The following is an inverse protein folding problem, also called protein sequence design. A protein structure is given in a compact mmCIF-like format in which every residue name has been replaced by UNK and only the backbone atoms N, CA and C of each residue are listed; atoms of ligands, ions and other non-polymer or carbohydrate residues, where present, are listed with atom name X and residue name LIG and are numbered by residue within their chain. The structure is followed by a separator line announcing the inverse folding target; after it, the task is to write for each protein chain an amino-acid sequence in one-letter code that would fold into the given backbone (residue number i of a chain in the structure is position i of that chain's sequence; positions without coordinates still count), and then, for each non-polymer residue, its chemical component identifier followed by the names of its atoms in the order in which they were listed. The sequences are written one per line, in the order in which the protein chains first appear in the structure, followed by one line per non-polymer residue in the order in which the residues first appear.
data_IF_109704365009
#
_entry.id   IF_109704365009
#
_cell.length_a   1.000
_cell.length_b   1.000
_cell.length_c   1.000
_cell.angle_alpha   90.00
_cell.angle_beta   90.00
_cell.angle_gamma   90.00
#
_symmetry.space_group_name_H-M   'P 1'
#
loop_
_entity.id
_entity.type
_entity.pdbx_description
1 polymer ?
#
# COMPACT_ATOMS: atom_id res chain seq x y z
N UNK A 1 29.64 -43.66 -23.45
CA UNK A 1 30.78 -43.07 -22.31
C UNK A 1 30.32 -42.68 -21.07
N UNK A 2 30.83 -42.57 -20.15
CA UNK A 2 30.14 -42.49 -18.50
C UNK A 2 31.11 -41.43 -18.17
N UNK A 3 30.79 -40.13 -17.41
CA UNK A 3 31.40 -39.35 -16.48
C UNK A 3 30.42 -38.63 -15.20
N UNK A 4 30.12 -39.39 -14.26
CA UNK A 4 30.66 -38.92 -13.31
C UNK A 4 30.20 -37.75 -12.40
N UNK A 5 29.90 -38.24 -11.56
CA UNK A 5 28.89 -37.39 -10.28
C UNK A 5 30.50 -36.61 -9.57
N UNK A 6 30.09 -35.17 -9.16
CA UNK A 6 30.62 -34.52 -8.09
C UNK A 6 29.81 -34.25 -7.28
N UNK A 7 29.37 -34.83 -6.14
CA UNK A 7 28.96 -34.52 -4.69
C UNK A 7 30.32 -33.64 -4.00
N UNK A 8 29.71 -32.43 -3.52
CA UNK A 8 30.56 -31.74 -2.56
C UNK A 8 29.24 -30.93 -1.87
N UNK A 9 29.25 -31.47 -0.38
CA UNK A 9 28.69 -31.47 1.12
C UNK A 9 29.62 -30.48 1.49
N UNK A 10 28.86 -28.87 2.03
CA UNK A 10 29.58 -28.51 2.62
C UNK A 10 28.55 -28.23 4.38
N UNK A 11 28.92 -29.00 5.40
CA UNK A 11 28.57 -28.18 6.97
C UNK A 11 28.85 -27.44 7.28
N UNK A 12 28.19 -26.40 7.41
CA UNK A 12 28.16 -25.55 8.56
C UNK A 12 27.53 -25.30 9.82
N UNK A 13 28.42 -25.58 10.53
CA UNK A 13 27.89 -25.00 12.50
C UNK A 13 27.58 -23.85 12.44
N UNK A 14 26.60 -23.28 13.08
CA UNK A 14 26.56 -22.26 13.23
C UNK A 14 26.28 -22.58 15.05
N UNK A 15 27.10 -21.85 15.74
CA UNK A 15 27.02 -21.92 17.33
C UNK A 15 26.43 -20.81 17.72
N UNK A 16 25.57 -21.53 19.07
CA UNK A 16 24.72 -20.56 19.53
C UNK A 16 25.24 -19.97 20.44
N UNK A 17 24.90 -18.20 20.73
CA UNK A 17 25.50 -17.45 21.35
C UNK A 17 23.97 -17.23 22.64
N UNK A 18 24.72 -17.76 23.46
CA UNK A 18 24.07 -17.27 24.99
C UNK A 18 24.15 -15.92 25.37
N UNK A 19 22.85 -14.75 25.14
CA UNK A 19 22.42 -13.45 26.07
C UNK A 19 22.16 -13.33 27.15
N UNK A 20 22.88 -12.66 28.10
CA UNK A 20 22.33 -12.34 29.71
C UNK A 20 21.52 -11.80 29.54
N UNK A 21 20.29 -11.93 30.94
CA UNK A 21 19.78 -11.08 31.13
C UNK A 21 20.28 -9.84 31.90
N UNK A 22 19.33 -8.89 31.59
CA UNK A 22 19.41 -7.51 32.31
C UNK A 22 19.14 -7.44 34.10
N UNK A 23 19.76 -6.98 34.78
CA UNK A 23 19.84 -6.89 36.40
C UNK A 23 18.84 -5.51 36.50
N UNK A 24 17.11 -6.12 37.17
CA UNK A 24 16.50 -5.29 38.04
C UNK A 24 16.71 -4.55 38.72
N UNK A 25 17.18 -3.15 38.97
CA UNK A 25 17.33 -1.86 40.34
C UNK A 25 15.87 -1.89 40.23
N UNK A 26 15.68 -2.03 41.64
CA UNK A 26 14.40 -1.65 42.35
C UNK A 26 14.77 -0.90 43.49
N UNK A 27 14.63 0.83 42.82
CA UNK A 27 14.69 2.05 43.62
C UNK A 27 13.75 2.97 43.94
N UNK A 28 13.37 2.41 45.47
CA UNK A 28 11.86 2.53 46.16
C UNK A 28 12.71 4.37 46.47
N UNK A 29 12.23 5.09 45.86
CA UNK A 29 12.76 6.61 46.43
C UNK A 29 10.79 7.25 46.96
N UNK A 30 10.98 7.45 48.34
CA UNK A 30 9.10 8.30 48.71
C UNK A 30 9.05 9.55 47.55
N UNK A 31 7.98 9.36 46.95
CA UNK A 31 7.58 10.45 46.34
C UNK A 31 6.63 12.06 47.58
N UNK A 32 7.29 12.19 47.94
CA UNK A 32 6.43 13.67 48.33
C UNK A 32 5.36 14.19 47.65
N UNK A 33 4.06 14.18 48.12
CA UNK A 33 3.39 14.62 47.34
C UNK A 33 3.16 16.68 47.05
N UNK A 34 3.03 16.78 45.83
CA UNK A 34 3.05 18.43 45.99
C UNK A 34 1.62 18.94 46.13
N UNK A 35 2.11 20.56 46.54
CA UNK A 35 0.78 20.76 47.53
C UNK A 35 -0.37 21.10 46.14
N UNK A 36 -1.86 21.25 46.76
CA UNK A 36 -3.15 21.37 46.07
C UNK A 36 -2.77 22.23 45.44
N UNK A 37 -2.61 22.46 43.93
CA UNK A 37 -2.89 23.81 43.19
C UNK A 37 -4.35 24.21 43.65
N UNK A 38 -5.00 25.13 43.17
CA UNK A 38 -6.74 25.84 43.17
C UNK A 38 -6.78 25.47 41.66
N UNK A 39 -8.09 24.24 41.46
CA UNK A 39 -8.53 24.13 40.35
C UNK A 39 -8.79 25.57 39.29
N UNK A 40 -8.48 25.31 38.17
CA UNK A 40 -8.70 26.40 37.68
C UNK A 40 -10.07 26.75 36.98
N UNK A 41 -10.14 28.15 37.03
CA UNK A 41 -11.66 28.36 36.29
C UNK A 41 -11.73 27.84 35.39
N UNK A 42 -13.00 27.22 34.70
CA UNK A 42 -13.00 26.96 33.56
C UNK A 42 -14.09 27.81 33.07
N UNK A 43 -13.10 29.22 32.47
CA UNK A 43 -13.04 29.79 30.91
C UNK A 43 -13.61 29.12 29.88
N UNK A 44 -14.97 29.76 30.01
CA UNK A 44 -15.98 29.67 28.86
C UNK A 44 -14.95 29.29 27.70
N UNK A 45 -14.97 28.44 27.00
CA UNK A 45 -14.25 27.82 25.59
C UNK A 45 -15.57 28.97 24.23
N UNK A 46 -14.92 30.21 23.51
CA UNK A 46 -15.17 30.78 23.04
C UNK A 46 -15.85 29.75 21.40
N UNK A 47 -17.44 30.56 21.34
CA UNK A 47 -18.09 29.60 20.53
C UNK A 47 -17.83 29.95 18.76
N UNK A 48 -16.27 30.26 18.85
CA UNK A 48 -15.65 30.27 17.45
C UNK A 48 -15.13 28.91 17.14
N UNK A 49 -14.62 28.13 18.50
CA UNK A 49 -14.19 26.58 17.57
C UNK A 49 -15.03 25.70 17.11
N UNK A 50 -16.07 26.09 16.88
CA UNK A 50 -16.95 25.16 16.22
C UNK A 50 -16.92 25.33 14.82
N UNK A 51 -16.91 26.34 14.30
CA UNK A 51 -16.91 27.10 13.30
C UNK A 51 -15.39 26.51 12.33
N UNK A 52 -14.11 26.25 12.42
CA UNK A 52 -13.19 25.57 12.64
C UNK A 52 -13.60 24.25 11.63
N UNK A 53 -13.73 23.56 12.83
CA UNK A 53 -13.92 22.26 12.94
C UNK A 53 -15.22 22.01 11.60
N UNK A 54 -15.89 22.75 11.17
CA UNK A 54 -17.36 22.85 9.89
C UNK A 54 -16.35 23.21 8.77
N UNK A 55 -15.25 24.00 8.73
CA UNK A 55 -14.56 24.33 7.85
C UNK A 55 -13.29 23.54 7.36
N UNK A 56 -13.20 22.80 8.72
CA UNK A 56 -11.92 21.51 7.96
C UNK A 56 -12.77 20.37 7.41
N UNK A 57 -14.33 20.07 8.07
CA UNK A 57 -14.99 19.12 7.31
C UNK A 57 -15.30 19.69 6.10
N UNK A 58 -15.55 20.54 4.96
CA UNK A 58 -16.04 20.52 4.08
C UNK A 58 -14.16 20.82 3.34
N UNK A 59 -13.39 20.45 3.55
CA UNK A 59 -12.12 20.74 2.30
C UNK A 59 -11.93 19.26 2.26
N UNK A 60 -12.34 18.05 2.24
CA UNK A 60 -12.23 16.59 2.19
C UNK A 60 -13.09 16.34 0.69
N UNK A 61 -12.29 17.03 -0.49
CA UNK A 61 -12.83 16.81 -1.41
C UNK A 61 -13.24 15.38 -1.81
N UNK A 62 -14.39 14.95 -2.89
CA UNK A 62 -14.12 13.47 -2.94
C UNK A 62 -13.34 13.31 -4.28
N UNK A 63 -13.19 12.24 -4.72
CA UNK A 63 -12.34 11.64 -5.76
C UNK A 63 -13.12 11.57 -7.07
N UNK A 64 -12.80 12.00 -7.91
CA UNK A 64 -13.28 12.71 -9.22
C UNK A 64 -12.99 11.11 -10.41
N UNK A 65 -13.83 10.20 -10.21
CA UNK A 65 -13.60 9.54 -11.61
C UNK A 65 -13.90 9.80 -13.17
N UNK A 66 -13.30 9.35 -13.67
CA UNK A 66 -13.94 9.77 -15.21
C UNK A 66 -14.88 8.41 -15.85
N UNK A 67 -15.37 8.47 -17.05
CA UNK A 67 -16.06 6.55 -17.44
C UNK A 67 -14.94 6.34 -18.57
N UNK A 68 -13.86 6.51 -18.21
CA UNK A 68 -12.66 5.78 -19.42
C UNK A 68 -12.47 4.73 -18.10
N UNK A 69 -12.55 3.49 -18.63
CA UNK A 69 -11.84 1.93 -18.16
C UNK A 69 -11.35 1.47 -18.86
N UNK A 70 -10.55 0.37 -18.47
CA UNK A 70 -10.17 -0.69 -18.70
C UNK A 70 -10.31 -2.02 -17.93
N UNK A 71 -10.43 -2.74 -18.72
CA UNK A 71 -10.95 -4.49 -18.32
C UNK A 71 -9.66 -5.47 -18.42
N UNK A 72 -9.57 -6.05 -17.33
CA UNK A 72 -8.86 -7.37 -17.94
C UNK A 72 -7.85 -8.13 -16.91
N UNK A 73 -7.51 -9.23 -16.98
CA UNK A 73 -6.55 -9.77 -16.07
C UNK A 73 -5.44 -9.17 -15.69
N UNK A 74 -5.04 -9.29 -14.41
CA UNK A 74 -3.41 -8.68 -14.27
C UNK A 74 -2.39 -9.64 -14.45
N UNK A 75 -1.07 -9.34 -15.19
CA UNK A 75 -0.01 -10.30 -15.10
C UNK A 75 1.31 -9.38 -14.62
N UNK A 76 1.92 -10.10 -14.18
CA UNK A 76 3.46 -10.00 -13.60
C UNK A 76 4.15 -11.05 -14.72
N UNK A 77 4.75 -9.87 -15.49
CA UNK A 77 5.59 -10.63 -16.63
C UNK A 77 4.62 -11.97 -17.25
N UNK A 78 5.23 -13.02 -17.53
CA UNK A 78 4.26 -13.62 -17.95
C UNK A 78 2.70 -14.87 -16.87
N UNK A 79 3.14 -14.61 -15.47
CA UNK A 79 2.13 -15.07 -14.40
C UNK A 79 1.20 -14.44 -14.38
N UNK A 80 0.09 -15.31 -14.45
CA UNK A 80 -1.82 -14.26 -14.05
C UNK A 80 -1.86 -14.00 -12.45
N UNK A 81 -1.96 -13.33 -12.26
CA UNK A 81 -2.16 -12.64 -10.70
C UNK A 81 -3.62 -13.07 -10.32
N UNK A 82 -4.10 -13.67 -9.49
CA UNK A 82 -5.14 -14.25 -8.77
C UNK A 82 -5.17 -13.51 -7.59
N UNK A 83 -6.59 -14.08 -7.18
CA UNK A 83 -6.99 -13.78 -5.64
C UNK A 83 -7.04 -14.88 -4.72
N UNK A 84 -6.43 -14.65 -3.72
CA UNK A 84 -6.62 -15.61 -2.23
C UNK A 84 -7.14 -14.91 -1.02
N UNK A 85 -8.01 -15.03 -0.76
CA UNK A 85 -8.54 -14.71 0.28
C UNK A 85 -8.63 -12.94 0.17
N UNK A 86 -8.15 -11.96 0.41
CA UNK A 86 -7.48 -10.58 0.14
C UNK A 86 -6.96 -10.18 -0.51
N UNK A 87 -5.83 -11.50 -0.85
CA UNK A 87 -4.13 -11.00 -1.14
C UNK A 87 -3.89 -11.13 -2.74
N UNK A 88 -3.30 -10.48 -3.02
CA UNK A 88 -2.89 -11.05 -4.58
C UNK A 88 -1.94 -12.17 -4.87
N UNK A 89 -2.09 -13.11 -5.62
CA UNK A 89 -1.02 -14.17 -5.64
C UNK A 89 -0.71 -14.64 -7.19
N UNK A 90 0.33 -15.50 -7.44
CA UNK A 90 0.86 -15.96 -8.21
C UNK A 90 0.42 -17.36 -8.99
N UNK A 91 -0.19 -18.09 -7.48
CA UNK A 91 -0.73 -19.45 -7.79
C UNK A 91 -1.80 -19.74 -6.52
N UNK A 92 -3.04 -20.75 -6.85
CA UNK A 92 -3.55 -21.28 -6.08
C UNK A 92 -4.53 -20.11 -5.39
N UNK A 93 -4.86 -19.16 -6.37
CA UNK A 93 -5.87 -18.34 -6.10
C UNK A 93 -6.73 -18.62 -7.03
N UNK A 94 -8.20 -17.70 -6.65
CA UNK A 94 -9.13 -17.49 -7.67
C UNK A 94 -8.81 -16.85 -9.34
N UNK A 95 -9.15 -16.55 -10.82
CA UNK A 95 -9.85 -15.89 -11.40
C UNK A 95 -9.58 -14.57 -11.24
N UNK A 96 -9.44 -13.46 -10.91
CA UNK A 96 -9.43 -12.10 -10.98
C UNK A 96 -9.45 -11.36 -12.23
N UNK A 97 -10.24 -10.74 -12.80
CA UNK A 97 -10.73 -9.69 -13.45
C UNK A 97 -10.69 -8.68 -12.81
N UNK A 98 -10.11 -7.51 -13.50
CA UNK A 98 -10.17 -6.54 -12.72
C UNK A 98 -10.42 -5.08 -13.74
N UNK A 99 -10.57 -3.71 -13.00
CA UNK A 99 -10.95 -3.02 -14.21
C UNK A 99 -10.46 -1.80 -13.55
N UNK A 100 -9.36 -1.17 -14.47
CA UNK A 100 -8.60 0.14 -14.60
C UNK A 100 -10.00 1.41 -14.46
N UNK A 101 -9.83 2.32 -13.60
CA UNK A 101 -10.81 3.33 -13.64
C UNK A 101 -9.85 4.51 -13.63
N UNK A 102 -9.77 5.79 -14.69
CA UNK A 102 -9.31 6.19 -14.48
C UNK A 102 -10.11 7.59 -13.55
N UNK A 103 -9.28 8.29 -13.26
CA UNK A 103 -9.45 9.48 -11.52
C UNK A 103 -8.71 10.42 -11.28
N UNK A 104 -9.19 11.97 -10.68
CA UNK A 104 -8.11 13.04 -11.07
C UNK A 104 -8.21 12.72 -9.35
N UNK A 105 -6.83 12.97 -9.24
CA UNK A 105 -6.14 13.72 -7.80
C UNK A 105 -5.64 14.76 -7.84
N UNK A 106 -6.12 16.07 -6.66
CA UNK A 106 -5.40 17.22 -6.44
C UNK A 106 -4.32 17.00 -5.85
N UNK A 107 -3.93 15.89 -5.13
CA UNK A 107 -3.12 15.87 -3.96
C UNK A 107 -1.87 14.81 -4.99
N UNK A 108 -1.88 13.92 -6.36
CA UNK A 108 -0.80 12.98 -6.29
C UNK A 108 -0.32 14.28 -7.18
N UNK A 109 -1.12 15.70 -7.66
CA UNK A 109 -0.31 16.30 -8.93
C UNK A 109 -0.18 15.33 -10.31
N UNK A 110 -1.54 14.33 -10.64
CA UNK A 110 -0.87 13.49 -11.90
C UNK A 110 -2.09 13.84 -12.72
N UNK A 111 -2.06 14.17 -14.07
CA UNK A 111 -2.77 14.20 -15.50
C UNK A 111 -2.79 13.43 -16.58
N UNK A 112 -3.87 13.37 -16.59
CA UNK A 112 -4.05 11.89 -17.81
C UNK A 112 -3.21 12.94 -19.10
N UNK A 113 -2.65 11.87 -19.79
CA UNK A 113 -2.46 12.94 -21.09
C UNK A 113 -2.10 11.54 -22.59
N UNK A 114 -3.03 11.95 -23.18
CA UNK A 114 -2.49 10.92 -24.24
C UNK A 114 -2.87 9.66 -24.13
N UNK A 115 -1.97 8.90 -23.92
CA UNK A 115 -2.11 7.25 -23.85
C UNK A 115 -2.02 6.96 -22.32
N UNK A 116 -1.32 7.51 -21.47
CA UNK A 116 -1.19 7.56 -20.28
C UNK A 116 -2.24 8.45 -19.37
N UNK A 117 -2.82 7.45 -18.39
CA UNK A 117 -3.41 6.97 -17.50
C UNK A 117 -3.63 7.04 -16.25
N UNK A 118 -4.43 7.64 -15.05
CA UNK A 118 -3.94 7.77 -13.44
C UNK A 118 -4.97 7.17 -12.94
N UNK A 119 -5.27 6.65 -11.81
CA UNK A 119 -6.52 6.18 -11.59
C UNK A 119 -6.54 4.60 -10.65
N UNK A 120 -7.38 3.92 -10.16
CA UNK A 120 -7.43 3.37 -9.21
C UNK A 120 -8.09 1.51 -10.12
N UNK A 121 -7.94 0.41 -9.90
CA UNK A 121 -8.04 -0.71 -9.99
C UNK A 121 -8.87 -1.51 -8.87
N UNK A 122 -9.67 -1.89 -9.40
CA UNK A 122 -10.98 -2.64 -8.72
C UNK A 122 -11.42 -4.03 -9.29
N UNK A 123 -11.46 -5.08 -8.57
CA UNK A 123 -12.21 -6.12 -8.92
C UNK A 123 -13.84 -5.93 -9.56
N UNK A 124 -13.68 -6.48 -10.76
CA UNK A 124 -14.89 -6.27 -11.42
C UNK A 124 -16.01 -7.10 -11.14
N UNK A 125 -17.49 -6.29 -10.91
CA UNK A 125 -18.29 -7.02 -10.68
C UNK A 125 -18.56 -7.12 -8.81
N UNK A 126 -17.58 -6.18 -8.56
CA UNK A 126 -17.48 -6.30 -6.54
C UNK A 126 -18.70 -5.08 -6.58
N UNK A 127 -19.82 -5.55 -5.21
CA UNK A 127 -20.88 -4.66 -5.03
C UNK A 127 -20.38 -3.44 -3.76
N UNK A 128 -18.86 -3.80 -3.30
CA UNK A 128 -18.59 -2.89 -2.96
C UNK A 128 -17.57 -2.13 -3.61
N UNK A 129 -16.88 -1.27 -3.05
CA UNK A 129 -16.01 0.10 -3.57
C UNK A 129 -14.63 -0.60 -2.91
N UNK A 130 -14.31 -1.44 -4.02
CA UNK A 130 -12.62 -2.06 -3.54
C UNK A 130 -11.71 -1.76 -3.99
N UNK A 131 -10.66 -1.68 -4.16
CA UNK A 131 -9.52 -1.31 -4.80
C UNK A 131 -8.05 -2.19 -4.44
N UNK A 132 -7.10 -2.33 -5.18
CA UNK A 132 -5.89 -2.77 -5.09
C UNK A 132 -5.10 -2.03 -4.27
N UNK A 133 -4.86 -2.12 -2.86
CA UNK A 133 -3.77 -1.37 -2.28
C UNK A 133 -2.78 -1.98 -1.51
N UNK A 134 -1.81 -1.63 -1.05
CA UNK A 134 -0.42 -2.42 -0.38
C UNK A 134 -1.11 -2.47 1.40
N UNK A 135 -0.48 -3.60 1.85
CA UNK A 135 -0.95 -3.87 3.22
C UNK A 135 0.16 -2.25 3.93
N UNK A 136 0.96 -1.75 3.10
CA UNK A 136 1.70 -0.66 3.75
C UNK A 136 2.42 0.37 2.97
N UNK A 137 2.60 1.54 3.47
CA UNK A 137 3.39 2.35 2.34
C UNK A 137 4.31 2.44 3.04
N UNK A 138 5.74 2.93 2.44
CA UNK A 138 7.47 3.07 2.77
C UNK A 138 8.19 1.52 3.88
N UNK A 139 7.80 0.75 3.21
CA UNK A 139 8.10 -0.74 3.81
C UNK A 139 8.65 -1.74 2.62
N UNK A 140 9.59 -2.37 2.33
CA UNK A 140 9.61 -3.06 1.10
C UNK A 140 8.59 -4.37 1.34
N UNK A 141 8.44 -4.84 0.11
CA UNK A 141 7.81 -6.42 0.07
C UNK A 141 5.91 -6.01 0.71
N UNK A 142 5.45 -5.28 0.70
CA UNK A 142 4.21 -5.03 0.73
C UNK A 142 3.42 -5.43 0.30
N UNK A 143 1.89 -6.46 0.85
CA UNK A 143 1.19 -7.45 -0.29
C UNK A 143 0.47 -6.71 -0.61
N UNK A 144 0.15 -6.50 -2.22
CA UNK A 144 -1.25 -5.99 -2.65
C UNK A 144 -2.28 -7.28 -2.68
N UNK A 145 -3.41 -6.14 -1.85
CA UNK A 145 -4.38 -6.57 -1.65
C UNK A 145 -5.77 -5.72 -1.91
N UNK A 146 -6.81 -6.74 -2.06
CA UNK A 146 -7.95 -5.83 -2.00
C UNK A 146 -8.69 -5.48 -1.11
N UNK A 147 -8.97 -4.30 -0.88
CA UNK A 147 -9.40 -3.45 0.46
C UNK A 147 -10.25 -2.60 -0.05
N UNK A 148 -11.09 -2.00 0.92
CA UNK A 148 -11.86 -1.23 0.37
C UNK A 148 -11.52 0.73 -0.42
N UNK A 149 -11.95 1.32 -1.15
CA UNK A 149 -11.19 2.22 -1.66
C UNK A 149 -11.54 3.47 -0.90
N UNK A 150 -10.69 3.99 -0.62
CA UNK A 150 -10.33 5.62 0.08
C UNK A 150 -11.14 6.44 -1.02
N UNK A 151 -12.53 6.89 -0.76
CA UNK A 151 -12.86 7.91 -1.87
C UNK A 151 -12.87 9.11 -1.77
N UNK A 152 -12.22 9.60 -0.78
CA UNK A 152 -11.76 10.77 -0.13
C UNK A 152 -10.43 11.50 -1.26
N UNK A 153 -10.45 12.49 -1.84
CA UNK A 153 -9.28 13.31 -2.11
C UNK A 153 -8.31 13.75 -1.35
N UNK A 154 -7.69 12.83 -0.99
CA UNK A 154 -6.50 13.09 0.49
C UNK A 154 -5.08 12.03 0.16
N UNK A 155 -4.07 12.41 1.25
CA UNK A 155 -3.13 11.45 0.56
C UNK A 155 -3.10 9.83 1.04
N UNK A 156 -4.28 9.16 1.00
CA UNK A 156 -4.68 7.65 1.19
C UNK A 156 -4.66 7.45 -0.22
N UNK A 157 -4.73 8.49 -1.24
CA UNK A 157 -4.70 7.86 -2.79
C UNK A 157 -3.74 7.53 -3.43
N UNK A 158 -2.31 7.77 -2.70
CA UNK A 158 -1.06 7.06 -2.92
C UNK A 158 -0.74 5.42 -2.84
N UNK A 159 -1.88 4.85 -1.93
CA UNK A 159 -1.95 3.65 -1.52
C UNK A 159 -2.73 2.92 -2.20
N UNK A 160 -3.51 3.72 -3.36
CA UNK A 160 -4.19 2.57 -4.28
C UNK A 160 -4.25 3.21 -5.80
N UNK A 161 -3.31 4.44 -6.07
CA UNK A 161 -3.25 4.97 -7.62
C UNK A 161 -1.76 3.96 -8.20
N UNK A 162 -2.76 3.62 -9.83
CA UNK A 162 -1.90 3.59 -10.39
C UNK A 162 -1.75 4.58 -11.56
N UNK A 163 -0.49 4.16 -12.40
CA UNK A 163 -0.48 4.56 -13.65
C UNK A 163 -0.51 3.19 -14.84
N UNK A 164 -1.63 3.70 -15.68
CA UNK A 164 -1.99 3.04 -17.04
C UNK A 164 -1.14 3.35 -18.43
N UNK A 165 -0.29 2.63 -18.60
CA UNK A 165 -0.14 3.31 -20.30
C UNK A 165 -1.00 2.21 -21.29
N UNK A 166 -1.85 2.77 -21.88
CA UNK A 166 -2.97 2.06 -23.00
C UNK A 166 -2.18 1.45 -23.83
N UNK A 167 -1.03 1.89 -24.82
CA UNK A 167 -0.26 1.21 -25.83
C UNK A 167 0.10 0.10 -25.85
N UNK A 168 1.09 0.03 -24.28
CA UNK A 168 1.55 -1.60 -23.86
C UNK A 168 0.49 -2.05 -22.89
N UNK A 169 -0.43 -1.86 -22.62
CA UNK A 169 -1.24 -2.45 -21.38
C UNK A 169 -0.24 -2.21 -19.99
N UNK A 170 0.79 -1.41 -20.01
CA UNK A 170 1.63 -1.54 -18.41
C UNK A 170 0.70 -1.18 -17.68
N UNK A 171 0.68 -1.35 -16.30
CA UNK A 171 0.50 -0.84 -15.27
C UNK A 171 1.95 -0.41 -14.49
N UNK A 172 1.66 0.36 -13.57
CA UNK A 172 2.79 1.08 -12.54
C UNK A 172 1.48 1.57 -11.39
N UNK A 173 2.45 0.69 -10.17
CA UNK A 173 1.57 1.50 -8.55
C UNK A 173 3.11 2.68 -8.38
N UNK A 174 1.90 3.88 -8.08
CA UNK A 174 2.65 5.11 -7.96
C UNK A 174 3.28 4.57 -6.29
N UNK A 175 2.32 4.84 -5.26
CA UNK A 175 2.69 4.67 -4.05
C UNK A 175 3.56 6.23 -3.25
N UNK A 176 3.97 7.00 -4.61
CA UNK A 176 4.69 8.41 -4.10
C UNK A 176 3.50 9.42 -4.09
N UNK A 177 3.90 11.08 -3.95
CA UNK A 177 2.83 11.96 -4.03
C UNK A 177 4.11 12.27 -5.46
N UNK A 178 5.24 11.81 -5.43
CA UNK A 178 5.76 12.05 -7.05
C UNK A 178 5.52 11.26 -7.92
N UNK A 179 5.01 11.44 -9.10
CA UNK A 179 4.52 10.86 -10.62
C UNK A 179 5.40 10.17 -11.09
N UNK A 180 6.87 10.54 -11.12
CA UNK A 180 7.76 10.33 -11.69
C UNK A 180 8.74 9.21 -11.12
N UNK A 181 7.87 8.44 -9.76
CA UNK A 181 8.62 7.44 -8.73
C UNK A 181 7.65 6.27 -9.14
N UNK A 182 8.03 5.35 -8.83
CA UNK A 182 6.90 4.17 -8.86
C UNK A 182 8.05 3.23 -8.07
N UNK A 183 6.42 2.42 -7.51
CA UNK A 183 6.89 1.32 -6.36
C UNK A 183 7.51 0.13 -7.65
N UNK A 184 8.75 -0.64 -7.36
CA UNK A 184 8.65 -1.96 -8.10
C UNK A 184 8.01 -2.93 -7.51
N UNK A 185 7.02 -3.39 -8.51
CA UNK A 185 6.42 -5.13 -8.55
C UNK A 185 7.21 -6.51 -8.36
N UNK A 186 6.83 -7.33 -7.67
CA UNK A 186 7.50 -8.71 -7.73
C UNK A 186 6.67 -9.78 -7.12
N UNK A 187 7.58 -10.99 -7.29
CA UNK A 187 6.60 -11.88 -6.46
C UNK A 187 7.80 -12.49 -5.36
N UNK A 188 7.13 -12.34 -4.29
CA UNK A 188 7.93 -13.54 -2.95
C UNK A 188 6.89 -14.19 -2.38
N UNK A 189 7.38 -15.51 -1.93
CA UNK A 189 6.60 -16.80 -2.04
C UNK A 189 5.34 -16.58 -1.98
N UNK A 190 5.19 -16.52 -3.00
CA UNK A 190 3.94 -17.05 -4.32
C UNK A 190 3.17 -15.29 -3.89
N UNK A 191 3.41 -14.55 -2.73
CA UNK A 191 2.49 -13.28 -3.24
C UNK A 191 2.81 -12.14 -4.26
N UNK A 192 1.95 -11.52 -4.79
CA UNK A 192 2.26 -10.13 -5.55
C UNK A 192 2.73 -9.36 -4.53
N UNK A 193 3.79 -8.61 -4.41
CA UNK A 193 4.19 -7.18 -3.74
C UNK A 193 4.84 -6.49 -4.33
N UNK A 194 4.71 -5.47 -3.52
CA UNK A 194 5.36 -3.87 -3.70
C UNK A 194 5.93 -3.87 -2.90
N UNK A 195 6.98 -2.85 -3.43
CA UNK A 195 8.35 -2.06 -2.32
C UNK A 195 9.07 -0.34 -3.28
N UNK A 196 9.02 0.24 -2.68
CA UNK A 196 9.01 2.03 -2.71
C UNK A 196 10.79 1.47 -3.94
N UNK A 197 11.94 0.72 -3.62
CA UNK A 197 12.52 0.50 -4.25
C UNK A 197 13.04 -0.28 -4.89
N UNK A 198 13.87 -0.57 -6.22
CA UNK A 198 14.35 -1.66 -6.44
C UNK A 198 14.09 -1.74 -7.77
N UNK A 199 14.63 -2.92 -8.43
CA UNK A 199 14.11 -3.27 -9.85
C UNK A 199 12.76 -3.84 -9.74
N UNK A 200 12.04 -3.96 -10.82
CA UNK A 200 10.66 -4.47 -10.62
C UNK A 200 10.11 -5.31 -12.32
N UNK A 201 9.29 -6.27 -11.72
CA UNK A 201 8.81 -7.04 -12.87
C UNK A 201 7.70 -6.00 -13.54
N UNK A 202 7.72 -6.62 -15.08
CA UNK A 202 6.74 -6.16 -15.83
C UNK A 202 5.18 -6.23 -15.50
N UNK A 203 4.76 -5.69 -15.37
CA UNK A 203 2.87 -5.60 -14.62
C UNK A 203 2.36 -5.09 -15.85
N UNK A 204 0.97 -5.96 -16.19
CA UNK A 204 0.11 -5.47 -17.37
C UNK A 204 -0.92 -5.75 -17.05
N UNK A 205 -2.06 -5.08 -17.47
CA UNK A 205 -3.50 -5.91 -17.74
C UNK A 205 -3.75 -6.28 -19.18
N UNK A 206 -4.50 -7.29 -19.37
CA UNK A 206 -4.34 -7.98 -21.09
C UNK A 206 -5.89 -8.59 -20.75
#
# INVERSE_FOLDING_TARGET
MQCTAFLASLLAAFAASASAAPVSQDVSAPISAPPSEPAPVVEAVPKDEQNINDAASKLVTKLQCTNYTSTGMMKLDDKTVMLKDSDLVLSGGDELTLVFQECKSNILDVESKGTMHYGIISPKGSEKQQCLRPTALAQPDQHLQVQDCSMSDDSSQMSQFFEFNENGKTLAFLGHLDATKHYSANEKDNFFVVSPEGAGQSLVLV
#
